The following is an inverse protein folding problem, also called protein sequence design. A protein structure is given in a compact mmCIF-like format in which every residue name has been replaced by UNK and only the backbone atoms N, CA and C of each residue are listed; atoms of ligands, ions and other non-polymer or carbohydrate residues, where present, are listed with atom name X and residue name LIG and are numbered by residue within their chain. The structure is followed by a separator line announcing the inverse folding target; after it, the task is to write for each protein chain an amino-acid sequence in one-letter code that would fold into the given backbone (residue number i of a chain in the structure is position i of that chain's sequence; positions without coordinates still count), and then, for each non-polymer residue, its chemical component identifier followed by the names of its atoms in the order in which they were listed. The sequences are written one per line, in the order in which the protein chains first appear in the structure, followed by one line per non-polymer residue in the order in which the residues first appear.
data_IF_674608496164
#
_entry.id   IF_674608496164
#
_cell.length_a   1.000
_cell.length_b   1.000
_cell.length_c   1.000
_cell.angle_alpha   90.00
_cell.angle_beta   90.00
_cell.angle_gamma   90.00
#
_symmetry.space_group_name_H-M   'P 1'
#
loop_
_entity.id
_entity.type
_entity.pdbx_description
1 polymer ?
#
# COMPACT_ATOMS: atom_id res chain seq x y z
N UNK A 1 -25.71 15.29 -20.97
CA UNK A 1 -26.02 13.97 -21.84
C UNK A 1 -24.55 13.45 -21.05
N UNK A 2 -25.20 12.08 -19.93
CA UNK A 2 -23.66 11.54 -19.11
C UNK A 2 -22.87 11.11 -20.35
N UNK A 3 -21.40 11.29 -20.35
CA UNK A 3 -20.89 10.64 -20.85
C UNK A 3 -20.49 9.33 -20.42
N UNK A 4 -20.67 8.21 -20.82
CA UNK A 4 -20.90 7.03 -20.37
C UNK A 4 -19.47 6.47 -20.32
N UNK A 5 -18.86 5.99 -19.38
CA UNK A 5 -17.29 5.56 -18.66
C UNK A 5 -16.89 4.73 -18.95
N UNK A 6 -16.80 4.17 -20.30
CA UNK A 6 -16.43 2.96 -20.80
C UNK A 6 -15.00 2.34 -20.17
N UNK A 7 -13.62 3.72 -19.71
CA UNK A 7 -12.81 2.93 -19.01
C UNK A 7 -12.59 2.47 -17.57
N UNK A 8 -13.77 3.12 -16.90
CA UNK A 8 -13.73 2.82 -15.76
C UNK A 8 -14.51 1.24 -15.04
N UNK A 9 -15.60 1.15 -15.98
CA UNK A 9 -16.40 -0.51 -16.34
C UNK A 9 -15.87 -1.35 -16.83
N UNK A 10 -14.90 -1.48 -17.65
CA UNK A 10 -13.84 -2.13 -18.53
C UNK A 10 -13.00 -2.56 -17.17
N UNK A 11 -11.70 -1.74 -16.70
CA UNK A 11 -11.38 -1.43 -15.14
C UNK A 11 -11.84 -2.47 -14.43
N UNK A 12 -13.17 -1.86 -13.96
CA UNK A 12 -14.05 -2.53 -12.75
C UNK A 12 -14.07 -4.11 -13.39
N UNK A 13 -14.63 -4.64 -14.44
CA UNK A 13 -14.61 -5.54 -14.64
C UNK A 13 -13.30 -6.62 -14.64
N UNK A 14 -12.55 -6.10 -15.14
CA UNK A 14 -11.18 -6.94 -15.24
C UNK A 14 -10.78 -6.91 -13.73
N UNK A 15 -10.49 -6.07 -12.36
CA UNK A 15 -10.35 -6.08 -11.38
C UNK A 15 -11.18 -7.37 -10.51
N UNK A 16 -12.39 -7.54 -11.55
CA UNK A 16 -13.21 -8.86 -10.36
C UNK A 16 -12.73 -9.94 -10.91
N UNK A 17 -12.70 -10.11 -12.15
CA UNK A 17 -11.82 -11.31 -12.89
C UNK A 17 -10.78 -11.85 -12.16
N UNK A 18 -9.77 -10.89 -12.15
CA UNK A 18 -8.46 -11.15 -11.46
C UNK A 18 -8.45 -11.93 -10.08
N UNK A 19 -9.76 -11.41 -9.36
CA UNK A 19 -10.07 -12.63 -8.14
C UNK A 19 -10.43 -13.87 -8.09
N UNK A 20 -10.90 -14.11 -9.39
CA UNK A 20 -11.14 -15.51 -9.76
C UNK A 20 -9.86 -16.55 -9.73
N UNK A 21 -8.24 -15.78 -9.50
CA UNK A 21 -7.69 -16.65 -9.90
C UNK A 21 -6.61 -16.01 -8.22
N UNK A 22 -6.30 -17.28 -7.57
CA UNK A 22 -5.42 -17.18 -6.14
C UNK A 22 -3.82 -17.60 -5.88
N UNK A 23 -3.43 -17.29 -7.17
CA UNK A 23 -2.08 -17.58 -6.96
C UNK A 23 -1.43 -16.27 -8.16
N UNK A 24 -0.50 -15.02 -7.13
CA UNK A 24 -0.44 -13.65 -8.16
C UNK A 24 0.05 -14.02 -9.96
N UNK A 25 0.81 -15.34 -9.84
CA UNK A 25 1.46 -15.39 -11.51
C UNK A 25 0.15 -16.30 -12.12
N UNK A 26 -0.83 -16.45 -12.02
CA UNK A 26 -1.79 -16.74 -12.56
C UNK A 26 -2.68 -15.46 -13.01
N UNK A 27 -2.86 -14.56 -11.83
CA UNK A 27 -3.53 -12.87 -11.94
C UNK A 27 -2.78 -12.58 -13.24
N UNK A 28 -1.25 -12.99 -12.90
CA UNK A 28 -0.38 -12.48 -14.12
C UNK A 28 -0.43 -12.48 -15.27
N UNK A 29 -0.44 -14.30 -15.56
CA UNK A 29 -0.96 -14.31 -17.36
C UNK A 29 -1.91 -14.18 -17.68
N UNK A 30 -3.09 -13.97 -16.73
CA UNK A 30 -4.69 -13.51 -17.07
C UNK A 30 -4.32 -12.60 -17.74
N UNK A 31 -3.95 -11.31 -16.59
CA UNK A 31 -3.79 -9.66 -17.28
C UNK A 31 -2.58 -9.57 -18.83
N UNK A 32 -1.77 -10.79 -18.47
CA UNK A 32 -0.59 -10.69 -20.32
C UNK A 32 -1.49 -10.86 -21.15
N UNK A 33 -2.49 -11.71 -21.04
CA UNK A 33 -3.37 -12.38 -22.24
C UNK A 33 -4.27 -11.43 -22.62
N UNK A 34 -4.89 -10.48 -21.87
CA UNK A 34 -6.13 -9.55 -22.13
C UNK A 34 -5.06 -8.64 -22.75
N UNK A 35 -4.52 -8.29 -22.09
CA UNK A 35 -3.90 -7.32 -23.03
C UNK A 35 -2.68 -7.33 -24.46
N UNK A 36 -2.73 -8.95 -24.16
CA UNK A 36 -2.35 -9.35 -26.05
C UNK A 36 -3.17 -9.00 -27.04
N UNK A 37 -4.73 -9.53 -26.10
CA UNK A 37 -6.15 -9.29 -26.90
C UNK A 37 -6.43 -8.30 -27.27
N UNK A 38 -6.16 -7.05 -26.17
CA UNK A 38 -6.30 -5.70 -26.98
C UNK A 38 -5.52 -5.21 -27.54
N UNK A 39 -4.44 -5.67 -27.50
CA UNK A 39 -2.82 -5.35 -28.82
C UNK A 39 -3.47 -5.82 -30.10
N UNK A 40 -4.51 -6.85 -30.70
CA UNK A 40 -4.85 -7.80 -31.49
C UNK A 40 -5.92 -6.85 -31.85
N UNK A 41 -7.25 -6.17 -30.83
CA UNK A 41 -8.15 -5.40 -31.48
C UNK A 41 -7.96 -4.54 -32.13
N UNK A 42 -6.75 -3.57 -31.67
CA UNK A 42 -6.04 -2.29 -31.42
C UNK A 42 -5.60 -2.57 -33.00
N UNK A 43 -4.74 -3.09 -33.48
CA UNK A 43 -4.70 -3.99 -34.85
C UNK A 43 -5.35 -3.80 -35.85
N UNK A 44 -6.32 -4.81 -35.22
CA UNK A 44 -7.64 -4.97 -36.33
C UNK A 44 -8.48 -2.97 -36.65
N UNK A 45 -8.73 -2.39 -35.46
CA UNK A 45 -9.08 -1.08 -35.59
C UNK A 45 -8.54 0.00 -36.04
N UNK A 46 -6.99 -0.14 -36.41
CA UNK A 46 -5.62 1.00 -36.98
C UNK A 46 -6.27 0.54 -38.66
N UNK A 47 -6.26 -0.71 -38.86
CA UNK A 47 -6.57 -0.95 -40.81
C UNK A 47 -7.46 0.30 -41.34
N UNK A 48 -8.56 0.89 -40.42
CA UNK A 48 -9.92 1.32 -40.93
C UNK A 48 -9.72 3.30 -40.19
N UNK A 49 -9.08 2.83 -39.04
CA UNK A 49 -8.67 4.23 -37.84
C UNK A 49 -8.61 5.23 -39.03
N UNK A 50 -9.48 6.72 -38.78
CA UNK A 50 -8.21 7.82 -39.88
C UNK A 50 -7.37 8.42 -39.16
N UNK A 51 -7.26 8.28 -37.45
CA UNK A 51 -5.88 8.88 -36.76
C UNK A 51 -5.84 7.57 -35.74
N UNK A 52 -5.11 7.03 -36.25
CA UNK A 52 -4.46 5.47 -36.06
C UNK A 52 -3.47 5.58 -34.79
N UNK A 53 -3.18 5.51 -33.53
CA UNK A 53 -1.97 5.72 -32.46
C UNK A 53 -2.16 7.15 -32.07
N UNK A 54 -3.18 8.02 -32.16
CA UNK A 54 -3.52 9.23 -31.26
C UNK A 54 -4.41 9.51 -30.31
N UNK A 55 -4.34 8.96 -29.11
CA UNK A 55 -5.27 9.06 -27.89
C UNK A 55 -6.04 10.10 -27.77
N UNK A 56 -5.81 11.59 -28.46
CA UNK A 56 -6.58 12.48 -28.86
C UNK A 56 -7.57 12.92 -29.29
N UNK A 57 -7.25 12.22 -30.87
CA UNK A 57 -8.27 11.94 -31.49
C UNK A 57 -9.07 10.59 -31.91
N UNK A 58 -8.62 9.18 -31.30
CA UNK A 58 -9.08 8.23 -31.26
C UNK A 58 -9.69 7.54 -30.24
N UNK A 59 -10.66 7.77 -29.88
CA UNK A 59 -11.35 6.76 -28.82
C UNK A 59 -10.72 5.52 -28.66
N UNK A 60 -11.02 4.57 -29.37
CA UNK A 60 -10.08 3.10 -28.98
C UNK A 60 -8.82 3.39 -28.96
N UNK A 61 -8.29 3.94 -29.23
CA UNK A 61 -7.01 4.42 -29.06
C UNK A 61 -6.52 4.71 -27.62
N UNK A 62 -7.44 5.52 -27.29
CA UNK A 62 -7.16 6.02 -25.80
C UNK A 62 -7.81 4.84 -24.75
N UNK A 63 -8.74 4.16 -24.79
CA UNK A 63 -8.97 3.23 -24.34
C UNK A 63 -8.02 2.36 -24.16
N UNK A 64 -7.56 1.35 -25.38
CA UNK A 64 -6.58 1.05 -25.45
C UNK A 64 -5.28 1.23 -24.59
N UNK A 65 -4.49 2.46 -24.88
CA UNK A 65 -3.47 3.14 -23.72
C UNK A 65 -4.33 3.08 -22.19
N UNK A 66 -5.28 3.45 -21.91
CA UNK A 66 -5.89 3.71 -20.31
C UNK A 66 -5.74 2.05 -20.06
N UNK A 67 -6.52 1.11 -20.65
CA UNK A 67 -6.31 0.26 -20.27
C UNK A 67 -4.91 -0.91 -19.89
N UNK A 68 -4.26 -0.58 -20.93
CA UNK A 68 -2.90 -1.40 -20.83
C UNK A 68 -2.15 -0.43 -19.90
N UNK A 69 -2.60 0.24 -19.47
CA UNK A 69 -1.64 0.89 -18.22
C UNK A 69 -1.78 0.44 -16.87
N UNK A 70 -3.49 0.29 -16.68
CA UNK A 70 -3.69 0.40 -15.79
C UNK A 70 -3.30 -1.38 -15.75
N UNK A 71 -3.64 -2.58 -16.70
CA UNK A 71 -2.97 -3.61 -16.17
C UNK A 71 -1.77 -4.07 -16.15
N UNK A 72 -0.50 -2.51 -16.67
CA UNK A 72 0.56 -2.76 -16.40
C UNK A 72 0.92 -2.49 -14.89
N UNK A 73 0.30 -1.71 -14.34
CA UNK A 73 -0.03 -1.11 -12.69
C UNK A 73 -0.23 -2.38 -11.83
N UNK A 74 -1.37 -3.13 -12.27
CA UNK A 74 -1.80 -4.32 -11.57
C UNK A 74 -0.67 -5.49 -11.70
N UNK A 75 -0.22 -5.86 -13.06
CA UNK A 75 0.68 -7.25 -13.11
C UNK A 75 2.05 -6.51 -12.01
N UNK A 76 2.51 -5.12 -12.13
CA UNK A 76 3.90 -4.46 -11.24
C UNK A 76 3.38 -4.66 -9.88
N UNK A 77 2.05 -4.75 -9.67
CA UNK A 77 1.58 -4.99 -7.89
C UNK A 77 1.64 -6.40 -7.45
N UNK A 78 1.41 -7.31 -8.54
CA UNK A 78 1.34 -8.41 -8.44
C UNK A 78 2.63 -9.44 -8.11
N UNK A 79 3.63 -8.54 -9.23
CA UNK A 79 5.12 -9.08 -9.17
C UNK A 79 5.56 -8.52 -7.95
N UNK A 80 5.28 -7.56 -7.42
CA UNK A 80 5.58 -6.75 -6.04
C UNK A 80 5.16 -8.07 -4.72
N UNK A 81 3.87 -8.43 -5.11
CA UNK A 81 3.38 -9.00 -3.77
C UNK A 81 3.89 -10.91 -4.01
N UNK A 82 4.32 -11.19 -5.40
CA UNK A 82 5.27 -12.27 -5.42
C UNK A 82 6.65 -12.22 -4.45
N UNK A 83 7.46 -11.11 -5.07
CA UNK A 83 8.37 -10.84 -4.49
C UNK A 83 8.29 -10.52 -2.99
N UNK A 84 7.78 -9.89 -2.68
CA UNK A 84 7.45 -9.87 -1.20
C UNK A 84 6.95 -10.97 -0.59
N UNK A 85 6.05 -11.85 -1.23
CA UNK A 85 5.79 -12.89 -0.26
C UNK A 85 6.83 -14.39 -0.53
N UNK A 86 7.61 -14.12 -1.52
CA UNK A 86 8.55 -15.73 -1.62
C UNK A 86 9.88 -15.02 -0.26
N UNK A 87 10.47 -13.35 -0.16
CA UNK A 87 11.52 -13.44 0.68
C UNK A 87 10.66 -13.05 2.04
N UNK A 88 9.54 -13.05 2.42
CA UNK A 88 8.54 -12.23 3.64
C UNK A 88 7.51 -13.11 3.60
N UNK A 89 7.58 -13.95 3.87
CA UNK A 89 5.93 -15.01 4.01
C UNK A 89 5.25 -14.36 4.93
N UNK A 90 5.41 -13.72 5.86
CA UNK A 90 4.60 -13.50 6.84
C UNK A 90 3.84 -12.31 7.18
N UNK A 91 4.61 -11.41 5.94
CA UNK A 91 3.84 -10.39 5.77
C UNK A 91 2.14 -10.32 5.09
N UNK A 92 1.36 -9.07 5.57
CA UNK A 92 0.59 -9.27 5.22
C UNK A 92 0.44 -8.19 4.06
N UNK A 93 0.88 -8.77 2.96
CA UNK A 93 1.01 -7.55 1.50
C UNK A 93 -0.41 -7.04 1.39
N UNK A 94 -1.19 -8.00 1.38
CA UNK A 94 -2.87 -7.22 1.09
C UNK A 94 -2.99 -5.80 1.67
N UNK A 95 -3.03 -6.05 2.86
CA UNK A 95 -2.97 -4.93 3.44
C UNK A 95 -1.56 -3.70 3.77
N UNK A 96 -0.69 -4.08 3.66
CA UNK A 96 0.42 -2.91 2.86
C UNK A 96 0.03 -2.52 1.42
N UNK A 97 -0.35 -3.21 0.40
CA UNK A 97 -1.44 -2.56 -0.91
C UNK A 97 -2.13 -1.23 -0.26
N UNK A 98 -3.76 -2.06 0.45
CA UNK A 98 -3.97 -0.90 0.84
C UNK A 98 -4.14 0.33 1.62
N UNK A 99 -3.10 0.21 2.38
CA UNK A 99 -2.48 0.59 3.46
C UNK A 99 -1.53 1.86 2.41
N UNK A 100 -1.20 1.77 1.57
CA UNK A 100 -0.41 2.39 0.13
C UNK A 100 -1.00 3.57 -0.12
N UNK A 101 -2.73 3.18 -0.90
CA UNK A 101 -3.82 3.71 -1.24
C UNK A 101 -4.53 4.54 -0.13
N UNK A 102 -4.63 4.28 1.21
CA UNK A 102 -5.35 4.92 2.25
C UNK A 102 -4.26 6.11 2.45
N UNK A 103 -3.59 6.24 2.88
CA UNK A 103 -2.38 6.87 2.90
C UNK A 103 -1.78 8.28 1.92
N UNK A 104 -2.82 7.67 0.84
CA UNK A 104 -2.44 9.34 0.10
C UNK A 104 -2.82 10.32 0.47
N UNK A 105 -3.94 10.31 1.07
CA UNK A 105 -4.29 11.58 2.11
C UNK A 105 -3.80 11.81 3.22
N UNK A 106 -1.99 10.97 3.51
CA UNK A 106 -1.50 11.33 4.68
C UNK A 106 0.00 11.50 3.44
N UNK A 107 0.79 12.79 2.88
CA UNK A 107 1.24 12.50 1.70
C UNK A 107 2.88 12.17 2.43
N UNK A 108 3.10 12.66 3.59
CA UNK A 108 4.31 12.76 4.24
C UNK A 108 4.56 11.54 5.21
N UNK A 109 2.97 10.62 5.92
CA UNK A 109 2.98 9.36 5.79
C UNK A 109 3.36 8.24 5.26
N UNK A 110 2.98 8.39 4.04
CA UNK A 110 3.04 7.35 2.82
C UNK A 110 4.26 7.41 2.03
N UNK A 111 5.26 8.69 2.34
CA UNK A 111 6.44 8.33 1.70
C UNK A 111 7.67 7.89 2.43
N UNK A 112 7.68 8.23 4.40
CA UNK A 112 8.17 7.05 4.93
C UNK A 112 7.67 5.43 5.03
N UNK A 113 6.50 5.32 4.93
CA UNK A 113 5.92 3.87 5.14
C UNK A 113 6.61 3.44 3.77
N UNK A 114 6.50 3.93 2.66
CA UNK A 114 7.41 3.14 1.32
C UNK A 114 8.55 3.14 1.17
N UNK A 115 9.36 4.07 1.97
CA UNK A 115 10.88 4.27 2.29
C UNK A 115 11.23 3.06 3.47
N UNK A 116 10.11 2.59 4.08
CA UNK A 116 10.57 0.92 5.34
C UNK A 116 10.01 0.10 4.26
N UNK A 117 8.93 -0.26 3.33
CA UNK A 117 8.53 -1.00 2.82
C UNK A 117 9.96 -1.28 1.66
N UNK A 118 10.91 -0.58 1.35
CA UNK A 118 11.91 -0.38 -0.07
C UNK A 118 13.09 -0.93 0.79
N UNK A 119 13.36 -0.53 1.98
CA UNK A 119 14.43 -1.46 2.74
C UNK A 119 14.12 -2.62 3.03
N UNK A 120 12.99 -2.97 3.36
CA UNK A 120 12.37 -4.52 3.94
C UNK A 120 12.75 -5.79 2.80
N UNK A 121 12.16 -4.90 1.08
CA UNK A 121 12.51 -5.96 0.24
C UNK A 121 14.00 -5.71 -0.01
N UNK A 122 14.88 -5.23 0.41
CA UNK A 122 16.09 -5.07 0.36
C UNK A 122 17.08 -6.09 1.26
N UNK A 123 16.05 -6.56 1.70
CA UNK A 123 16.73 -6.87 2.68
C UNK A 123 17.85 -6.57 3.47
N UNK A 124 18.19 -5.34 3.80
CA UNK A 124 18.94 -4.31 4.17
C UNK A 124 18.86 -3.00 5.19
N UNK A 125 19.39 -2.70 5.78
CA UNK A 125 19.40 -1.21 6.64
C UNK A 125 18.09 -1.59 7.56
N UNK A 126 18.14 -2.81 8.22
CA UNK A 126 17.17 -3.14 9.13
C UNK A 126 16.72 -2.28 10.57
N UNK A 127 17.50 -1.35 11.00
CA UNK A 127 17.72 -0.15 12.03
C UNK A 127 16.29 0.53 11.02
N UNK A 128 16.97 1.00 10.20
CA UNK A 128 16.47 2.32 9.11
C UNK A 128 14.75 2.03 9.13
N UNK A 129 14.46 0.89 8.66
CA UNK A 129 13.40 0.14 8.05
C UNK A 129 12.58 0.23 9.91
N UNK A 130 13.06 0.24 10.72
CA UNK A 130 12.23 0.35 11.91
C UNK A 130 12.25 1.95 12.01
N UNK A 131 13.50 2.76 12.27
CA UNK A 131 13.50 4.32 12.47
C UNK A 131 11.93 4.37 11.44
N UNK A 132 12.05 4.31 10.23
CA UNK A 132 11.08 4.41 9.64
C UNK A 132 9.30 4.47 9.82
N UNK A 133 9.39 3.22 10.45
CA UNK A 133 7.93 2.76 11.04
C UNK A 133 7.33 3.58 11.84
N UNK A 134 8.67 3.80 12.66
CA UNK A 134 7.79 4.77 14.14
C UNK A 134 7.80 5.80 13.25
N UNK A 135 9.00 6.82 12.44
CA UNK A 135 8.25 7.74 12.05
C UNK A 135 7.14 8.14 11.15
N UNK A 136 6.44 7.34 10.72
CA UNK A 136 5.18 7.22 10.22
C UNK A 136 4.15 7.05 10.60
N UNK A 137 4.39 5.99 11.98
CA UNK A 137 3.53 6.43 12.99
C UNK A 137 3.64 7.63 13.83
N UNK A 138 4.75 7.95 14.10
CA UNK A 138 4.72 9.87 14.49
C UNK A 138 4.00 10.82 13.67
N UNK A 139 3.94 10.48 12.71
CA UNK A 139 3.81 11.58 11.29
C UNK A 139 2.24 11.36 11.44
N UNK A 140 1.77 10.38 11.38
CA UNK A 140 0.31 9.88 11.26
C UNK A 140 -0.26 10.24 12.67
N UNK A 141 0.03 10.37 13.97
CA UNK A 141 -0.72 10.70 15.31
C UNK A 141 -0.31 12.03 15.12
N UNK A 142 0.33 12.61 14.55
CA UNK A 142 0.56 14.25 14.51
C UNK A 142 -0.21 14.78 13.85
N UNK A 143 -1.06 14.03 12.83
CA UNK A 143 -1.74 14.59 11.79
C UNK A 143 -3.16 14.06 12.32
N UNK A 144 -3.34 12.97 12.95
CA UNK A 144 -4.57 12.72 13.46
C UNK A 144 -4.96 13.53 14.66
N UNK A 145 -4.02 14.08 15.46
CA UNK A 145 -4.19 14.56 16.81
C UNK A 145 -3.98 16.49 16.85
N UNK A 146 -3.70 16.21 15.36
CA UNK A 146 -3.17 17.89 14.89
C UNK A 146 -1.98 18.76 16.09
N UNK A 147 -1.10 17.76 16.12
CA UNK A 147 -0.07 18.43 16.78
C UNK A 147 1.37 18.11 16.88
N UNK A 148 2.86 18.36 17.33
CA UNK A 148 3.82 18.48 16.72
C UNK A 148 4.92 17.40 17.79
N UNK A 149 4.00 16.91 18.63
CA UNK A 149 5.22 16.11 19.76
C UNK A 149 5.59 14.53 19.00
N UNK A 150 6.48 14.20 19.61
CA UNK A 150 7.41 12.82 19.61
C UNK A 150 6.35 11.25 20.02
N UNK A 151 6.60 10.64 19.49
CA UNK A 151 5.83 9.62 19.46
C UNK A 151 5.34 9.01 20.73
N UNK A 152 6.59 9.38 22.13
CA UNK A 152 6.11 8.62 23.34
C UNK A 152 5.51 9.78 23.81
N UNK A 153 5.61 11.14 23.71
CA UNK A 153 4.64 12.24 23.94
C UNK A 153 3.17 12.61 23.62
N UNK A 154 2.95 11.95 22.81
CA UNK A 154 1.28 11.41 21.85
C UNK A 154 0.77 10.52 22.53
N UNK A 155 1.18 9.49 23.54
CA UNK A 155 0.30 8.36 24.36
C UNK A 155 -0.82 9.23 24.73
N UNK A 156 -1.10 10.15 25.74
CA UNK A 156 -2.51 11.15 26.30
C UNK A 156 -3.36 11.47 25.39
N UNK A 157 -2.80 11.85 24.51
CA UNK A 157 -3.50 12.80 23.45
C UNK A 157 -4.14 11.39 22.41
N UNK A 158 -3.77 10.56 22.23
CA UNK A 158 -4.56 9.48 21.60
C UNK A 158 -4.86 8.29 22.27
N UNK A 159 -4.90 8.56 24.13
CA UNK A 159 -5.73 7.78 24.25
C UNK A 159 -7.07 8.35 24.95
N UNK A 160 -7.15 9.99 24.58
CA UNK A 160 -8.17 10.76 24.44
C UNK A 160 -9.31 10.63 22.88
N UNK A 161 -7.65 10.87 21.79
CA UNK A 161 -8.93 10.41 20.64
C UNK A 161 -9.77 9.02 20.71
N UNK A 162 -8.75 8.31 21.11
CA UNK A 162 -9.08 7.08 20.70
C UNK A 162 -10.83 6.76 21.43
N UNK A 163 -10.89 7.15 23.19
CA UNK A 163 -12.01 7.33 23.16
C UNK A 163 -12.96 7.95 22.52
N UNK A 164 -12.95 9.55 21.80
CA UNK A 164 -13.61 10.24 21.21
C UNK A 164 -13.63 9.56 19.80
N UNK A 165 -13.78 8.90 19.02
CA UNK A 165 -13.67 8.12 18.33
C UNK A 165 -14.30 6.46 18.63
N UNK A 166 -14.88 6.70 19.58
CA UNK A 166 -16.11 5.25 20.36
C UNK A 166 -15.31 3.79 20.66
N UNK A 167 -13.81 3.94 20.54
CA UNK A 167 -13.07 2.78 20.44
C UNK A 167 -13.09 2.33 22.27
N UNK A 168 -13.67 1.02 21.86
CA UNK A 168 -13.67 0.03 23.80
C UNK A 168 -12.34 0.55 24.44
N UNK A 169 -11.82 0.28 25.90
CA UNK A 169 -11.14 0.25 26.71
C UNK A 169 -10.11 -0.31 26.93
N UNK A 170 -10.45 -1.55 26.23
CA UNK A 170 -9.55 -2.18 26.03
C UNK A 170 -8.55 -2.15 25.00
N UNK A 171 -9.26 -2.00 23.71
CA UNK A 171 -8.28 -1.79 22.63
C UNK A 171 -8.15 -0.44 22.45
N UNK A 172 -8.27 0.81 22.96
CA UNK A 172 -7.69 1.78 23.38
C UNK A 172 -6.03 1.54 24.28
N UNK A 173 -6.60 0.60 25.68
CA UNK A 173 -5.39 0.57 26.15
C UNK A 173 -4.37 -0.29 25.43
N UNK A 174 -4.33 -0.91 24.29
CA UNK A 174 -3.63 -2.10 23.58
C UNK A 174 -2.98 -1.12 22.82
N UNK A 175 -3.24 -0.50 22.01
CA UNK A 175 -3.11 0.67 20.95
C UNK A 175 -1.71 1.54 21.56
N UNK A 176 -2.11 2.24 22.31
CA UNK A 176 -1.27 2.64 23.56
C UNK A 176 0.27 2.16 23.86
N UNK A 177 -0.19 0.54 24.33
CA UNK A 177 0.63 0.08 24.94
C UNK A 177 1.64 -0.57 23.51
N UNK A 178 1.26 -0.65 22.90
CA UNK A 178 1.63 -1.17 20.92
C UNK A 178 2.40 0.17 20.66
N UNK A 179 2.21 1.62 21.12
CA UNK A 179 3.01 2.85 20.23
C UNK A 179 3.60 2.75 21.61
N UNK A 180 3.65 2.38 22.84
CA UNK A 180 5.04 2.68 23.62
C UNK A 180 5.95 1.85 23.62
N UNK A 181 5.53 0.16 23.68
CA UNK A 181 6.15 -1.29 23.33
C UNK A 181 7.49 -0.57 22.07
N UNK A 182 6.64 -0.28 20.73
CA UNK A 182 7.61 0.28 20.05
C UNK A 182 8.39 1.57 19.87
N UNK A 183 8.09 2.16 20.72
CA UNK A 183 9.06 3.41 20.95
C UNK A 183 10.32 3.35 22.06
N UNK A 184 9.92 1.96 23.26
CA UNK A 184 10.54 1.72 24.27
C UNK A 184 11.87 0.00 23.11
N UNK A 185 11.26 -0.38 22.16
CA UNK A 185 12.13 -1.52 21.20
C UNK A 185 12.90 -0.46 20.63
N UNK A 186 12.51 0.49 19.70
CA UNK A 186 13.90 1.13 19.35
C UNK A 186 14.61 1.96 20.12
N UNK A 187 14.57 2.66 21.32
CA UNK A 187 15.62 3.03 22.11
C UNK A 187 16.39 2.09 22.53
N UNK A 188 15.91 1.07 22.85
CA UNK A 188 16.93 -0.07 23.85
C UNK A 188 18.02 -0.65 22.66
N UNK A 189 16.87 -1.20 21.52
CA UNK A 189 18.05 -2.03 19.86
C UNK A 189 18.37 -1.27 18.91
N UNK A 190 17.50 0.59 18.57
CA UNK A 190 18.72 0.93 17.54
C UNK A 190 19.18 1.70 18.08
N UNK A 191 19.16 2.51 18.98
CA UNK A 191 20.13 3.26 19.71
C UNK A 191 21.38 3.34 19.76
N UNK A 192 21.63 2.20 20.31
CA UNK A 192 23.22 1.25 21.46
C UNK A 192 23.89 0.23 20.41
N UNK A 193 23.47 -0.91 19.76
CA UNK A 193 24.67 -1.58 18.86
C UNK A 193 23.82 -2.80 17.98
N UNK A 194 23.19 -2.07 17.33
CA UNK A 194 22.90 -2.91 16.16
C UNK A 194 22.20 -4.37 16.26
N UNK A 195 21.61 -4.44 17.57
CA UNK A 195 20.76 -5.71 18.13
C UNK A 195 19.91 -6.12 17.01
N UNK A 196 18.77 -5.67 16.56
CA UNK A 196 17.99 -5.78 15.60
C UNK A 196 17.56 -7.30 15.00
N UNK A 197 16.76 -7.63 15.65
CA UNK A 197 16.65 -9.47 15.60
C UNK A 197 15.98 -9.38 14.26
N UNK A 198 16.64 -10.52 13.46
CA UNK A 198 15.88 -10.13 11.57
C UNK A 198 14.54 -11.20 11.97
N UNK A 199 14.35 -12.01 12.35
CA UNK A 199 12.86 -12.95 12.99
C UNK A 199 11.68 -12.02 13.48
N UNK A 200 12.08 -10.96 14.38
CA UNK A 200 11.27 -9.93 14.32
C UNK A 200 10.67 -8.68 13.19
N UNK A 201 11.60 -8.17 12.74
CA UNK A 201 11.08 -7.05 11.36
C UNK A 201 9.61 -7.32 11.05
N UNK A 202 9.38 -8.81 10.25
CA UNK A 202 8.02 -8.99 9.57
C UNK A 202 6.91 -8.76 10.51
N UNK A 203 7.06 -9.12 12.04
CA UNK A 203 5.86 -9.12 13.22
C UNK A 203 6.07 -7.75 13.29
N UNK A 204 7.08 -6.80 13.55
CA UNK A 204 6.98 -5.35 13.67
C UNK A 204 6.46 -4.39 12.56
N UNK A 205 6.75 -4.94 11.46
CA UNK A 205 6.08 -4.36 9.95
C UNK A 205 4.44 -4.33 9.45
N UNK A 206 4.44 -5.92 10.25
CA UNK A 206 2.93 -6.26 10.24
C UNK A 206 2.05 -5.25 11.20
N UNK A 207 2.47 -5.26 12.27
CA UNK A 207 1.67 -4.80 13.69
C UNK A 207 1.81 -3.12 13.25
N UNK A 208 2.83 -2.72 12.36
CA UNK A 208 2.91 -1.06 12.47
C UNK A 208 1.88 -0.80 11.29
N UNK A 209 1.89 -1.52 10.51
CA UNK A 209 1.12 -1.84 9.18
C UNK A 209 -0.43 -2.09 9.67
N UNK A 210 -0.96 -2.90 10.58
CA UNK A 210 -2.40 -2.95 11.65
C UNK A 210 -2.42 -1.50 12.32
N UNK A 211 -1.73 -1.29 12.98
CA UNK A 211 -2.00 -0.25 13.52
C UNK A 211 -2.32 1.13 12.68
N UNK A 212 -1.29 1.84 11.86
CA UNK A 212 -1.67 2.98 10.73
C UNK A 212 -3.23 2.57 9.73
N UNK A 213 -3.47 1.04 9.70
CA UNK A 213 -4.77 0.87 9.04
C UNK A 213 -6.06 0.97 9.77
N UNK A 214 -5.89 0.78 11.14
CA UNK A 214 -6.78 1.06 12.56
C UNK A 214 -7.08 2.55 12.54
N UNK A 215 -5.38 3.32 12.75
CA UNK A 215 -6.46 4.43 12.98
C UNK A 215 -6.56 5.43 12.08
N UNK A 216 -6.54 4.87 10.55
CA UNK A 216 -6.49 6.03 9.65
C UNK A 216 -8.52 5.60 9.33
N UNK A 217 -9.20 4.51 9.89
CA UNK A 217 -10.37 4.05 9.34
C UNK A 217 -11.05 4.32 10.54
N UNK A 218 -10.53 5.34 11.80
CA UNK A 218 -11.54 5.41 12.88
C UNK A 218 -12.44 6.86 12.27
#
# INVERSE_FOLDING_TARGET
MYKYDWENEMNSDISSEILNYYEPKHKILFLRTVMEESKIGLKKHNKTCKTPNDPEKCEMTKIHFGFNFFCEQEIKNLYTELDISYHSPQLDVELIQRNLIDLNRFPNVSEVYQAALSKLKENKFERNLLDDLRLAIELLLRSLLGNKKSLENQLDDLGLYLKENDTSKEINHMVRVLVDYFSKYQNKYVKHNDRVKHNELEFIFNQSTTLISFLINL
#
